data_IF_224088110171
#
_entry.id   IF_224088110171
#
_cell.length_a   1.000
_cell.length_b   1.000
_cell.length_c   1.000
_cell.angle_alpha   90.00
_cell.angle_beta   90.00
_cell.angle_gamma   90.00
#
_symmetry.space_group_name_H-M   'P 1'
#
loop_
_entity.id
_entity.type
_entity.pdbx_description
1 polymer ?
#
# COMPACT_ATOMS: atom_id res chain seq x y z
N UNK A 1 0.36 -19.81 -8.64
CA UNK A 1 1.09 -20.17 -9.49
C UNK A 1 0.11 -19.75 -10.90
N UNK A 2 0.46 -19.23 -11.54
CA UNK A 2 -0.11 -19.50 -13.09
C UNK A 2 0.25 -20.06 -13.90
N UNK A 3 -0.93 -20.85 -14.59
CA UNK A 3 -0.26 -21.31 -15.72
C UNK A 3 -0.69 -20.71 -16.74
N UNK A 4 0.30 -20.52 -18.06
CA UNK A 4 0.28 -19.86 -19.30
C UNK A 4 -0.69 -20.19 -20.19
N UNK A 5 -0.58 -21.99 -19.99
CA UNK A 5 -1.40 -22.65 -20.87
C UNK A 5 -1.93 -23.90 -20.72
N UNK A 6 -2.36 -24.22 -19.39
CA UNK A 6 -2.83 -25.70 -18.68
C UNK A 6 -3.10 -26.41 -19.31
N UNK A 7 -4.26 -25.51 -20.14
CA UNK A 7 -5.27 -26.30 -21.37
C UNK A 7 -4.16 -27.43 -22.73
N UNK A 8 -3.04 -26.88 -22.44
CA UNK A 8 -1.90 -27.28 -23.70
C UNK A 8 -1.19 -28.48 -23.14
N UNK A 9 -0.70 -28.00 -21.94
CA UNK A 9 -0.03 -29.06 -21.35
C UNK A 9 -1.36 -30.33 -20.49
N UNK A 10 -2.54 -29.92 -19.96
CA UNK A 10 -3.50 -30.92 -19.98
C UNK A 10 -3.59 -31.96 -21.06
N UNK A 11 -3.57 -31.26 -22.67
CA UNK A 11 -4.15 -31.98 -23.55
C UNK A 11 -2.62 -33.28 -24.23
N UNK A 12 -1.47 -32.25 -23.78
CA UNK A 12 0.11 -33.25 -23.97
C UNK A 12 0.22 -34.60 -23.18
N UNK A 13 -0.43 -34.25 -21.80
CA UNK A 13 -0.09 -35.09 -20.81
C UNK A 13 -1.16 -36.57 -21.05
N UNK A 14 -2.97 -36.02 -20.94
CA UNK A 14 -3.72 -36.62 -21.69
C UNK A 14 -3.52 -37.90 -22.77
N UNK A 15 -2.64 -37.81 -23.74
CA UNK A 15 -2.35 -37.86 -25.25
C UNK A 15 -1.01 -39.07 -24.24
N UNK A 16 0.47 -38.57 -24.30
CA UNK A 16 1.29 -39.00 -23.95
C UNK A 16 1.73 -39.88 -23.01
N UNK A 17 0.97 -39.92 -22.01
CA UNK A 17 1.07 -41.16 -21.13
C UNK A 17 0.24 -42.36 -20.98
N UNK A 18 -0.89 -42.16 -22.03
CA UNK A 18 -1.37 -43.35 -22.39
C UNK A 18 -0.97 -44.21 -23.19
N UNK A 19 -0.16 -43.44 -24.19
CA UNK A 19 0.58 -43.93 -25.35
C UNK A 19 1.92 -44.74 -24.78
N UNK A 20 2.03 -44.13 -23.92
CA UNK A 20 3.82 -44.65 -23.06
C UNK A 20 3.33 -45.53 -22.71
N UNK A 21 2.12 -45.92 -21.95
CA UNK A 21 1.65 -46.99 -21.20
C UNK A 21 1.42 -48.24 -22.22
N UNK A 22 0.33 -47.71 -23.10
CA UNK A 22 0.13 -48.81 -24.19
C UNK A 22 1.08 -48.96 -25.05
N UNK A 23 2.50 -48.61 -25.44
CA UNK A 23 3.60 -49.00 -26.08
C UNK A 23 4.34 -49.98 -25.34
N UNK A 24 4.40 -49.63 -23.62
CA UNK A 24 5.42 -50.72 -22.84
C UNK A 24 4.31 -51.89 -22.89
N UNK A 25 2.99 -51.83 -22.77
CA UNK A 25 1.97 -53.10 -22.15
C UNK A 25 2.33 -54.08 -24.25
N UNK A 26 2.53 -52.99 -25.19
CA UNK A 26 2.40 -54.37 -26.55
C UNK A 26 3.76 -54.67 -26.70
N UNK A 27 4.97 -53.89 -25.63
CA UNK A 27 6.09 -54.68 -25.72
C UNK A 27 6.46 -56.22 -25.17
N UNK A 28 5.65 -57.28 -25.42
CA UNK A 28 5.65 -58.79 -25.21
C UNK A 28 6.81 -58.96 -25.44
N UNK A 29 7.96 -58.88 -24.62
CA UNK A 29 8.99 -59.59 -24.67
C UNK A 29 8.99 -61.30 -24.56
N UNK A 30 8.76 -61.96 -25.51
CA UNK A 30 8.91 -63.55 -25.63
C UNK A 30 10.12 -64.07 -25.21
N UNK A 31 11.08 -64.39 -24.12
CA UNK A 31 11.95 -65.14 -23.70
C UNK A 31 11.40 -66.53 -24.14
N UNK A 32 12.50 -66.95 -25.39
CA UNK A 32 12.23 -68.54 -25.86
C UNK A 32 13.71 -69.27 -25.00
N UNK A 33 12.97 -70.18 -23.91
CA UNK A 33 13.98 -71.05 -23.09
C UNK A 33 13.74 -72.45 -23.43
N UNK A 34 14.94 -73.01 -23.83
CA UNK A 34 14.96 -74.35 -24.36
C UNK A 34 14.51 -74.94 -22.97
N UNK A 35 13.46 -76.41 -22.62
CA UNK A 35 13.53 -76.94 -21.90
C UNK A 35 13.28 -77.88 -22.81
N UNK A 36 13.93 -79.27 -21.65
CA UNK A 36 14.37 -80.51 -22.44
C UNK A 36 12.85 -81.23 -22.48
N UNK A 37 12.13 -81.16 -21.57
CA UNK A 37 10.47 -82.07 -22.06
C UNK A 37 9.36 -80.87 -21.58
N UNK A 38 7.78 -81.10 -22.51
CA UNK A 38 6.73 -80.21 -22.68
C UNK A 38 5.87 -80.81 -22.41
N UNK A 39 5.79 -82.11 -21.03
CA UNK A 39 4.62 -82.74 -20.29
C UNK A 39 5.24 -82.27 -19.49
N UNK A 40 5.22 -81.63 -18.34
CA UNK A 40 5.52 -80.96 -17.12
C UNK A 40 4.64 -79.60 -17.28
N UNK A 41 5.47 -78.95 -18.38
CA UNK A 41 4.50 -77.89 -18.10
C UNK A 41 2.99 -77.37 -18.45
N UNK A 42 2.23 -78.83 -19.05
CA UNK A 42 0.82 -78.29 -19.37
C UNK A 42 0.17 -77.77 -18.38
N UNK A 43 0.90 -78.07 -17.03
CA UNK A 43 0.04 -78.39 -15.85
C UNK A 43 0.88 -76.91 -15.17
N UNK A 44 1.58 -76.23 -14.92
CA UNK A 44 2.15 -75.27 -14.29
C UNK A 44 1.74 -73.94 -15.32
N UNK A 45 1.06 -73.96 -16.62
CA UNK A 45 0.59 -72.76 -16.75
C UNK A 45 -0.24 -72.22 -16.40
N UNK A 46 -1.27 -72.64 -15.90
CA UNK A 46 -2.85 -72.56 -15.34
C UNK A 46 -2.70 -71.72 -14.24
N UNK A 47 -1.77 -71.65 -13.03
CA UNK A 47 -1.28 -71.02 -11.97
C UNK A 47 -0.29 -69.35 -12.56
N UNK A 48 -0.11 -69.57 -13.16
CA UNK A 48 0.72 -68.39 -13.76
C UNK A 48 -0.29 -67.09 -13.84
N UNK A 49 -1.49 -66.80 -14.30
CA UNK A 49 -2.28 -66.17 -14.81
C UNK A 49 -3.22 -64.90 -14.38
N UNK A 50 -3.18 -65.09 -12.57
CA UNK A 50 -3.92 -64.19 -11.73
C UNK A 50 -3.10 -63.07 -11.44
N UNK A 51 -1.32 -62.29 -11.85
CA UNK A 51 -1.35 -61.19 -11.39
C UNK A 51 -0.03 -60.88 -12.09
N UNK A 52 0.24 -61.33 -13.41
CA UNK A 52 1.52 -60.92 -13.84
C UNK A 52 1.28 -60.02 -14.70
N UNK A 53 0.18 -59.21 -15.00
CA UNK A 53 0.40 -57.43 -14.92
C UNK A 53 0.77 -56.45 -14.71
N UNK A 54 0.50 -56.59 -13.21
CA UNK A 54 1.13 -55.51 -11.85
C UNK A 54 2.53 -55.96 -11.14
N UNK A 55 2.64 -56.92 -11.23
CA UNK A 55 3.88 -57.07 -10.39
C UNK A 55 5.18 -56.90 -11.45
N UNK A 56 5.47 -56.46 -12.86
CA UNK A 56 6.42 -56.37 -13.20
C UNK A 56 5.85 -54.81 -13.39
N UNK A 57 4.97 -53.82 -12.84
CA UNK A 57 4.85 -52.42 -12.85
C UNK A 57 6.29 -52.04 -12.04
N UNK A 58 5.88 -52.58 -10.68
CA UNK A 58 7.02 -52.46 -9.31
C UNK A 58 8.23 -52.76 -9.81
N UNK A 59 8.62 -53.43 -10.68
CA UNK A 59 10.09 -54.23 -10.92
C UNK A 59 10.50 -53.19 -11.90
N UNK A 60 9.78 -51.80 -12.88
CA UNK A 60 10.59 -51.50 -14.07
C UNK A 60 10.87 -49.63 -13.46
N UNK A 61 12.41 -49.90 -12.72
CA UNK A 61 12.31 -48.21 -12.14
C UNK A 61 12.37 -47.50 -13.85
N UNK A 62 12.67 -48.27 -14.92
CA UNK A 62 13.04 -47.33 -15.56
C UNK A 62 11.63 -46.68 -16.73
N UNK A 63 10.23 -47.48 -16.21
CA UNK A 63 9.09 -46.36 -16.50
C UNK A 63 8.67 -45.71 -15.51
N UNK A 64 9.07 -45.89 -14.77
CA UNK A 64 8.96 -44.87 -13.51
C UNK A 64 9.72 -43.12 -13.72
N UNK A 65 11.06 -43.92 -14.23
CA UNK A 65 12.19 -42.53 -15.19
C UNK A 65 11.70 -42.07 -16.10
N UNK A 66 10.92 -42.79 -17.15
CA UNK A 66 10.43 -42.45 -18.48
C UNK A 66 8.77 -41.81 -17.68
N UNK A 67 8.56 -42.03 -16.95
CA UNK A 67 6.61 -41.19 -16.94
C UNK A 67 7.40 -40.16 -16.01
N UNK A 68 8.08 -39.83 -15.25
CA UNK A 68 8.96 -38.45 -14.55
C UNK A 68 9.73 -38.02 -15.56
N UNK A 69 10.30 -37.95 -16.16
CA UNK A 69 10.87 -37.01 -17.89
C UNK A 69 9.55 -36.82 -18.11
N UNK A 70 8.45 -37.31 -18.58
CA UNK A 70 7.28 -36.99 -19.40
C UNK A 70 6.28 -35.58 -18.52
N UNK A 71 6.32 -36.33 -17.44
CA UNK A 71 5.57 -35.05 -16.19
C UNK A 71 6.62 -33.82 -16.20
N UNK A 72 7.77 -33.84 -15.91
CA UNK A 72 8.22 -32.70 -15.86
C UNK A 72 8.65 -32.04 -17.64
N UNK A 73 8.61 -32.61 -18.47
CA UNK A 73 8.49 -32.08 -19.84
C UNK A 73 6.70 -31.32 -19.86
N UNK A 74 6.02 -31.88 -19.59
CA UNK A 74 4.89 -31.67 -19.72
C UNK A 74 4.33 -30.21 -18.39
N UNK A 75 5.14 -30.33 -17.44
CA UNK A 75 5.03 -28.96 -16.84
C UNK A 75 6.35 -28.07 -17.10
N UNK A 76 7.25 -28.36 -17.77
CA UNK A 76 7.85 -26.99 -18.59
C UNK A 76 6.99 -26.57 -19.28
N UNK A 77 6.42 -27.26 -20.68
CA UNK A 77 5.26 -26.88 -21.26
C UNK A 77 4.29 -26.08 -20.24
N UNK A 78 4.00 -26.35 -19.52
CA UNK A 78 3.00 -25.22 -18.43
C UNK A 78 3.49 -23.61 -18.74
N UNK A 79 4.69 -24.06 -18.57
CA UNK A 79 5.17 -22.78 -18.36
C UNK A 79 4.93 -22.29 -17.25
N UNK A 80 5.65 -22.88 -15.66
CA UNK A 80 5.06 -22.30 -14.68
C UNK A 80 5.69 -20.79 -14.31
N UNK A 81 4.90 -19.81 -14.68
CA UNK A 81 4.92 -18.48 -13.73
C UNK A 81 5.29 -18.50 -12.81
N UNK A 82 5.74 -18.42 -11.76
CA UNK A 82 6.37 -18.29 -10.34
C UNK A 82 6.45 -16.33 -10.83
N UNK A 83 5.15 -15.81 -10.47
CA UNK A 83 5.43 -14.86 -10.27
C UNK A 83 5.96 -13.88 -9.10
N UNK A 84 7.46 -14.16 -9.01
CA UNK A 84 8.21 -13.15 -8.54
C UNK A 84 7.85 -12.17 -9.23
N UNK A 85 6.73 -11.37 -8.64
CA UNK A 85 6.34 -9.92 -8.95
C UNK A 85 8.40 -9.23 -8.33
N UNK A 86 9.18 -9.24 -9.26
CA UNK A 86 10.12 -8.05 -9.86
C UNK A 86 9.02 -6.64 -9.63
N UNK A 87 8.58 -6.69 -8.74
CA UNK A 87 7.89 -5.13 -8.32
C UNK A 87 8.75 -4.08 -9.35
N UNK A 88 8.44 -3.77 -10.39
CA UNK A 88 8.35 -2.83 -11.44
C UNK A 88 9.04 -1.78 -10.54
N UNK A 89 10.14 -0.92 -10.45
CA UNK A 89 10.16 0.26 -9.62
C UNK A 89 8.90 1.09 -9.87
N UNK A 90 8.27 1.77 -8.56
CA UNK A 90 7.46 2.00 -8.30
C UNK A 90 7.42 3.68 -8.41
N UNK A 91 6.20 4.36 -8.61
CA UNK A 91 6.74 6.05 -8.05
C UNK A 91 5.86 5.72 -7.18
N UNK A 92 6.21 6.64 -6.24
CA UNK A 92 5.57 6.99 -4.83
C UNK A 92 5.91 8.26 -4.50
N UNK A 93 4.27 9.29 -4.36
CA UNK A 93 4.30 10.26 -4.08
C UNK A 93 3.98 10.11 -2.31
N UNK A 94 4.99 10.95 -1.78
CA UNK A 94 4.45 11.04 -0.33
C UNK A 94 3.96 12.83 -0.06
N UNK A 95 3.01 12.69 0.56
CA UNK A 95 2.09 13.98 0.66
C UNK A 95 2.36 14.30 2.16
N UNK A 96 2.78 15.00 2.89
CA UNK A 96 3.18 15.15 4.28
C UNK A 96 2.56 17.03 4.47
N UNK A 97 1.42 16.85 5.81
CA UNK A 97 0.86 18.03 6.14
C UNK A 97 2.01 18.87 6.75
N UNK A 98 1.73 19.68 6.72
CA UNK A 98 2.64 20.53 7.44
C UNK A 98 1.79 21.77 8.65
N UNK A 99 0.35 22.13 8.09
CA UNK A 99 -0.27 22.74 8.61
C UNK A 99 -0.09 22.86 10.63
N UNK A 100 -1.34 23.81 11.26
CA UNK A 100 -1.40 24.66 12.62
C UNK A 100 -1.62 23.08 13.03
N UNK A 101 -2.54 22.57 12.80
CA UNK A 101 -2.77 21.17 13.52
C UNK A 101 -1.71 20.04 14.05
N UNK A 102 -1.03 20.04 12.37
CA UNK A 102 0.39 19.28 12.73
C UNK A 102 1.20 19.36 13.67
N UNK A 103 0.97 20.73 14.34
CA UNK A 103 2.10 21.63 16.02
C UNK A 103 1.44 21.10 16.44
N UNK A 104 0.48 20.24 17.01
CA UNK A 104 -0.16 19.79 18.20
C UNK A 104 1.27 18.75 18.85
N UNK A 105 1.08 18.64 20.03
CA UNK A 105 1.86 17.80 20.64
C UNK A 105 0.81 16.70 21.13
N UNK A 106 2.29 15.52 20.68
CA UNK A 106 1.49 14.16 21.12
C UNK A 106 2.51 13.71 21.86
N UNK A 107 2.00 13.85 23.25
CA UNK A 107 3.65 13.39 24.39
C UNK A 107 4.51 14.48 24.32
N UNK A 108 5.34 13.94 24.28
CA UNK A 108 7.17 14.87 24.12
C UNK A 108 7.05 15.58 22.51
N UNK A 109 6.14 15.26 21.44
CA UNK A 109 6.83 14.84 20.02
C UNK A 109 5.13 15.81 19.15
N UNK A 110 5.82 16.54 18.32
CA UNK A 110 5.27 17.04 17.46
C UNK A 110 4.01 16.35 16.68
N UNK A 111 3.09 16.21 15.84
CA UNK A 111 2.25 15.87 15.21
C UNK A 111 3.35 15.32 13.94
N UNK A 112 4.00 16.89 13.28
CA UNK A 112 4.51 16.93 12.31
C UNK A 112 5.95 15.97 12.21
N UNK A 113 6.32 15.87 13.38
CA UNK A 113 7.67 15.35 13.78
C UNK A 113 7.34 13.57 13.75
N UNK A 114 6.15 13.08 14.24
CA UNK A 114 5.75 12.10 14.09
C UNK A 114 5.20 11.54 12.25
N UNK A 115 4.77 12.41 11.96
CA UNK A 115 4.82 12.10 9.99
C UNK A 115 6.06 12.11 10.01
N UNK A 116 6.62 12.90 9.90
CA UNK A 116 8.21 12.62 9.47
C UNK A 116 8.64 11.47 9.77
N UNK A 117 8.53 11.01 10.85
CA UNK A 117 9.31 9.73 11.32
C UNK A 117 8.86 8.68 10.67
N UNK A 118 7.25 8.97 10.87
CA UNK A 118 6.83 7.24 9.49
C UNK A 118 6.65 7.60 8.35
N UNK A 119 6.79 8.61 7.75
CA UNK A 119 7.49 8.66 6.30
C UNK A 119 9.00 8.56 6.02
N UNK A 120 9.66 8.64 6.98
CA UNK A 120 11.28 7.81 6.75
C UNK A 120 10.77 6.40 7.09
N UNK A 121 9.81 5.38 8.10
CA UNK A 121 10.07 4.49 8.15
C UNK A 121 9.22 3.80 6.94
N UNK A 122 8.66 4.94 5.79
CA UNK A 122 7.75 3.87 4.86
C UNK A 122 8.75 4.35 3.85
N UNK A 123 10.02 4.86 3.62
CA UNK A 123 10.77 5.14 2.50
C UNK A 123 11.76 4.13 3.31
N UNK A 124 12.17 3.77 4.12
CA UNK A 124 12.96 2.37 4.33
C UNK A 124 12.47 1.28 3.63
N UNK A 125 11.38 0.89 3.83
CA UNK A 125 10.45 0.15 3.53
C UNK A 125 10.75 0.23 1.80
N UNK A 126 11.01 0.91 1.28
CA UNK A 126 10.84 0.85 -0.12
C UNK A 126 11.88 0.18 -0.85
N UNK A 127 11.70 -0.27 -2.09
CA UNK A 127 12.87 -0.71 -2.91
C UNK A 127 13.79 0.09 -3.39
N UNK A 128 15.44 -0.04 -3.87
CA UNK A 128 16.41 0.45 -3.98
C UNK A 128 15.89 1.46 -5.87
N UNK A 129 15.04 1.07 -6.18
CA UNK A 129 14.75 1.64 -7.66
C UNK A 129 13.22 2.88 -7.94
N UNK A 130 12.76 2.60 -6.50
CA UNK A 130 11.68 3.29 -6.84
C UNK A 130 11.76 5.02 -6.51
N UNK A 131 11.05 5.35 -7.24
CA UNK A 131 11.30 6.95 -7.52
C UNK A 131 10.16 7.54 -6.56
N UNK A 132 10.72 8.68 -5.59
CA UNK A 132 10.54 9.09 -4.48
C UNK A 132 10.04 10.68 -4.61
N UNK A 133 8.41 10.85 -4.74
CA UNK A 133 8.16 12.75 -4.92
C UNK A 133 8.06 12.62 -3.60
N UNK A 134 8.21 13.83 -2.83
CA UNK A 134 7.96 14.38 -1.72
C UNK A 134 7.20 16.23 -1.86
N UNK A 135 5.75 16.39 -1.37
CA UNK A 135 4.91 17.15 -1.47
C UNK A 135 4.96 17.60 -0.04
N UNK A 136 5.11 18.41 0.39
CA UNK A 136 4.77 19.34 1.26
C UNK A 136 2.97 20.05 1.04
N UNK A 137 2.55 20.38 2.20
CA UNK A 137 1.33 20.92 2.57
C UNK A 137 0.25 21.40 3.38
N UNK A 138 0.05 22.58 3.38
CA UNK A 138 -0.80 23.01 4.04
C UNK A 138 -1.88 23.88 3.40
N UNK A 139 -1.65 25.34 3.73
CA UNK A 139 -2.57 26.53 2.21
C UNK A 139 -2.19 26.28 0.80
N UNK A 140 -0.80 26.40 0.80
CA UNK A 140 0.09 26.12 -0.29
C UNK A 140 0.37 24.50 -0.38
N UNK A 141 0.74 24.28 -1.65
CA UNK A 141 1.36 22.71 -1.61
C UNK A 141 2.95 22.68 -2.47
N UNK A 142 3.77 22.44 -1.91
CA UNK A 142 5.16 22.56 -3.01
C UNK A 142 5.96 21.21 -2.62
N UNK A 143 6.36 20.78 -3.94
CA UNK A 143 7.42 19.81 -4.09
C UNK A 143 8.66 19.82 -3.40
N UNK A 144 8.94 19.61 -2.80
CA UNK A 144 10.15 19.53 -1.90
C UNK A 144 10.83 18.83 -2.38
N UNK A 145 10.72 17.43 -3.00
CA UNK A 145 11.57 16.83 -4.00
C UNK A 145 10.75 16.16 -4.71
N UNK A 146 11.53 15.92 -6.35
CA UNK A 146 11.13 15.56 -7.67
C UNK A 146 11.39 13.98 -7.75
N UNK A 147 11.05 13.27 -7.80
CA UNK A 147 11.04 12.10 -8.36
C UNK A 147 12.47 11.44 -8.23
N UNK A 148 13.20 11.04 -6.93
CA UNK A 148 14.35 10.39 -6.45
C UNK A 148 14.11 9.21 -6.39
N UNK A 149 15.59 8.79 -6.45
CA UNK A 149 15.97 7.34 -5.87
C UNK A 149 16.92 7.78 -4.93
N UNK A 150 17.57 8.68 -4.56
CA UNK A 150 18.62 9.06 -3.25
C UNK A 150 17.81 9.38 -1.86
N UNK A 151 17.87 8.15 -1.30
CA UNK A 151 17.75 8.00 0.15
C UNK A 151 17.83 9.33 0.99
N UNK A 152 19.11 9.90 0.36
CA UNK A 152 20.05 10.75 1.32
C UNK A 152 19.17 11.97 1.05
N UNK A 153 18.88 12.40 -0.12
CA UNK A 153 17.90 13.59 -0.20
C UNK A 153 16.92 13.48 -0.50
N UNK A 154 15.98 11.91 -0.14
CA UNK A 154 14.80 11.88 0.45
C UNK A 154 14.34 12.65 2.11
N UNK A 155 15.58 11.82 2.54
CA UNK A 155 15.96 12.26 3.82
C UNK A 155 15.57 13.40 4.42
N UNK A 156 16.59 14.33 3.49
CA UNK A 156 17.24 15.35 3.83
C UNK A 156 15.56 16.60 3.35
N UNK A 157 14.98 16.39 2.00
CA UNK A 157 13.95 16.60 1.94
C UNK A 157 12.36 16.88 3.17
N UNK A 158 12.40 15.31 3.53
CA UNK A 158 11.21 15.16 4.84
C UNK A 158 11.66 16.01 5.59
N UNK A 159 12.95 15.88 6.14
CA UNK A 159 13.48 16.77 7.47
C UNK A 159 13.69 18.36 7.51
N UNK A 160 13.66 18.77 6.07
CA UNK A 160 13.63 20.30 5.78
C UNK A 160 12.66 20.62 5.97
N UNK A 161 11.02 19.86 5.93
CA UNK A 161 9.84 20.75 6.21
C UNK A 161 9.94 21.52 7.45
N UNK A 162 8.90 22.54 7.47
CA UNK A 162 8.73 23.17 8.78
C UNK A 162 7.48 23.26 9.14
N UNK A 163 7.27 23.56 10.06
CA UNK A 163 5.87 23.71 10.85
C UNK A 163 5.25 25.38 10.20
N UNK A 164 4.12 25.30 9.63
CA UNK A 164 3.22 26.26 9.73
C UNK A 164 2.16 26.90 10.64
N UNK A 165 1.73 27.91 10.67
CA UNK A 165 0.16 28.10 11.32
C UNK A 165 -0.43 28.01 10.18
N UNK A 166 -0.40 27.66 8.85
CA UNK A 166 -1.73 27.84 7.87
C UNK A 166 -2.53 26.49 7.88
N UNK A 167 -3.94 26.83 7.84
CA UNK A 167 -4.84 25.69 7.48
C UNK A 167 -4.72 24.74 6.45
N UNK A 168 -5.35 23.35 6.06
CA UNK A 168 -5.00 22.53 5.64
C UNK A 168 -5.90 22.45 4.20
N UNK A 169 -5.74 22.22 2.79
CA UNK A 169 -5.99 22.60 1.95
C UNK A 169 -5.00 20.82 0.91
N UNK A 170 -5.79 19.91 0.36
CA UNK A 170 -5.44 18.96 0.06
C UNK A 170 -5.64 19.09 -1.44
N UNK A 171 -6.06 19.66 -2.06
CA UNK A 171 -6.40 19.88 -3.82
C UNK A 171 -5.73 20.21 -4.46
N UNK A 172 -4.60 21.11 -4.00
CA UNK A 172 -3.50 21.73 -4.91
C UNK A 172 -2.37 20.71 -4.72
N UNK A 173 -2.06 19.72 -3.72
CA UNK A 173 -1.43 18.85 -3.25
C UNK A 173 -1.70 17.67 -3.82
N UNK A 174 -3.16 16.92 -4.52
CA UNK A 174 -3.41 16.25 -5.33
C UNK A 174 -3.48 16.53 -6.62
N UNK A 175 -3.58 17.59 -6.65
CA UNK A 175 -2.97 18.14 -8.30
C UNK A 175 -1.56 17.95 -8.42
N UNK A 176 -0.54 18.29 -7.58
CA UNK A 176 0.64 18.06 -7.93
C UNK A 176 1.41 17.01 -7.76
N UNK A 177 0.53 15.68 -6.62
CA UNK A 177 0.78 13.97 -7.39
C UNK A 177 0.24 13.86 -8.44
N UNK A 178 -0.72 14.38 -8.93
CA UNK A 178 -1.15 13.57 -10.46
C UNK A 178 -0.54 13.94 -11.06
N UNK A 179 0.21 15.70 -11.42
CA UNK A 179 1.11 15.86 -11.88
C UNK A 179 2.41 15.09 -12.44
N UNK A 180 2.93 14.72 -11.23
CA UNK A 180 4.02 14.45 -11.33
C UNK A 180 4.14 12.32 -11.75
N UNK A 181 3.10 12.06 -11.11
CA UNK A 181 2.49 10.42 -11.62
C UNK A 181 2.35 10.39 -13.47
N UNK A 182 2.32 11.47 -14.28
CA UNK A 182 2.06 11.69 -15.12
C UNK A 182 3.40 12.27 -16.09
N UNK A 183 4.21 12.74 -15.71
CA UNK A 183 5.34 13.28 -16.12
C UNK A 183 6.45 12.22 -16.59
N UNK A 184 6.51 11.74 -15.08
CA UNK A 184 7.66 10.09 -15.44
C UNK A 184 7.78 9.08 -15.87
N UNK A 185 6.74 8.83 -17.05
CA UNK A 185 6.57 7.96 -18.04
C UNK A 185 7.45 8.06 -19.09
N UNK A 186 8.51 7.63 -19.07
CA UNK A 186 8.74 7.39 -21.11
C UNK A 186 7.88 6.68 -21.95
N UNK A 187 7.16 7.83 -22.11
CA UNK A 187 5.87 7.23 -22.58
C UNK A 187 6.81 7.63 -24.71
N UNK A 188 7.17 6.18 -24.82
CA UNK A 188 7.14 6.30 -26.25
C UNK A 188 6.18 6.51 -26.85
N UNK A 189 5.78 7.26 -28.10
CA UNK A 189 4.60 7.66 -28.32
C UNK A 189 4.12 6.32 -29.62
N UNK A 190 4.75 5.35 -29.75
CA UNK A 190 4.74 3.66 -30.39
C UNK A 190 4.31 2.73 -29.27
N UNK A 191 3.93 2.84 -28.52
CA UNK A 191 3.41 2.07 -27.61
C UNK A 191 2.31 2.06 -26.90
N UNK A 192 0.92 1.32 -27.20
CA UNK A 192 -0.16 1.92 -26.79
C UNK A 192 -0.30 1.91 -25.24
N UNK A 193 -1.65 2.71 -24.84
CA UNK A 193 -1.07 3.15 -23.35
C UNK A 193 -1.42 2.09 -22.40
N UNK A 194 -0.22 1.51 -21.88
CA UNK A 194 -0.04 1.19 -21.05
C UNK A 194 -0.84 1.63 -19.80
N UNK A 195 -1.42 1.03 -19.07
CA UNK A 195 -2.36 1.32 -17.60
C UNK A 195 -0.99 2.00 -16.64
N UNK A 196 -1.80 3.61 -16.11
CA UNK A 196 -0.54 4.12 -16.05
C UNK A 196 0.05 3.45 -14.51
N UNK A 197 1.65 3.49 -14.62
CA UNK A 197 2.45 2.93 -13.46
C UNK A 197 1.35 2.73 -12.14
N UNK A 198 1.88 1.55 -11.74
CA UNK A 198 1.32 1.53 -10.38
C UNK A 198 2.16 2.82 -9.33
N UNK A 199 1.63 4.01 -8.92
CA UNK A 199 1.62 5.11 -8.45
C UNK A 199 0.94 5.10 -6.96
N UNK A 200 2.25 5.16 -5.96
CA UNK A 200 1.06 5.16 -4.72
C UNK A 200 1.20 6.49 -4.43
N UNK A 201 0.11 7.12 -3.61
CA UNK A 201 0.05 8.46 -3.12
C UNK A 201 -0.12 8.31 -1.86
N UNK A 202 0.38 8.33 -0.98
CA UNK A 202 0.39 8.04 0.64
C UNK A 202 0.54 9.18 1.27
N UNK A 203 -0.46 9.63 1.98
CA UNK A 203 -1.23 10.95 2.94
C UNK A 203 -0.73 10.73 4.03
N UNK A 204 0.68 11.53 4.77
CA UNK A 204 0.80 11.92 5.75
C UNK A 204 -0.45 12.88 6.37
N UNK A 205 -1.27 12.97 7.45
CA UNK A 205 -1.74 13.92 7.93
C UNK A 205 -2.58 13.58 9.26
N UNK A 206 -3.02 14.36 10.13
CA UNK A 206 -3.92 14.41 11.35
C UNK A 206 -5.45 14.12 10.83
N UNK A 207 -5.76 14.52 9.53
CA UNK A 207 -7.24 14.10 8.93
C UNK A 207 -8.08 15.41 8.85
N UNK A 208 -7.29 16.46 9.73
CA UNK A 208 -8.45 17.74 9.97
C UNK A 208 -8.53 18.34 8.29
N UNK A 209 -8.53 17.94 7.28
CA UNK A 209 -8.52 18.75 6.13
C UNK A 209 -9.62 19.44 5.70
N UNK A 210 -9.58 20.51 5.23
CA UNK A 210 -11.19 21.42 5.07
C UNK A 210 -11.88 20.95 3.62
N UNK A 211 -11.45 20.40 2.59
CA UNK A 211 -11.54 19.99 1.83
C UNK A 211 -11.50 18.75 1.33
N UNK A 212 -11.23 17.70 2.64
CA UNK A 212 -11.65 16.33 1.55
C UNK A 212 -12.54 15.76 1.40
N UNK A 213 -13.57 16.00 1.88
CA UNK A 213 -14.87 15.35 1.42
C UNK A 213 -15.14 16.08 -0.47
N UNK A 214 -14.79 17.06 -0.73
CA UNK A 214 -15.04 17.57 -2.03
C UNK A 214 -13.74 16.42 -3.12
N UNK A 215 -12.97 16.05 -2.48
CA UNK A 215 -11.39 15.57 -3.00
C UNK A 215 -11.88 13.87 -3.56
N UNK A 216 -11.91 13.63 -4.88
CA UNK A 216 -12.31 12.23 -5.25
C UNK A 216 -10.20 11.82 -5.95
N UNK A 217 -9.40 10.59 -5.53
CA UNK A 217 -8.93 10.10 -5.94
C UNK A 217 -9.22 9.76 -7.27
N UNK A 218 -8.97 10.09 -8.59
CA UNK A 218 -9.39 10.36 -9.95
C UNK A 218 -8.38 9.04 -10.68
N UNK A 219 -7.40 9.20 -9.83
CA UNK A 219 -5.97 8.16 -10.43
C UNK A 219 -4.72 8.26 -9.28
N UNK A 220 -4.25 6.99 -9.16
CA UNK A 220 -3.67 6.05 -7.95
C UNK A 220 -4.20 5.23 -7.02
N UNK A 221 -3.66 4.55 -6.07
CA UNK A 221 -3.95 4.16 -5.11
C UNK A 221 -3.20 5.04 -3.95
N UNK A 222 -4.96 5.81 -3.29
CA UNK A 222 -4.28 6.65 -2.35
C UNK A 222 -4.39 6.05 -0.79
N UNK A 223 -3.27 6.26 -0.06
CA UNK A 223 -3.02 5.80 1.63
C UNK A 223 -3.39 6.43 2.10
N UNK A 224 -4.21 6.94 3.24
CA UNK A 224 -4.08 7.68 4.41
C UNK A 224 -2.99 7.00 5.48
N UNK A 225 -2.26 7.42 5.98
CA UNK A 225 -1.77 7.59 7.57
C UNK A 225 -2.00 8.37 8.50
N UNK A 226 -2.96 8.09 9.01
CA UNK A 226 -3.33 8.97 10.04
C UNK A 226 -2.76 9.70 11.25
N UNK A 227 -2.14 10.65 11.56
CA UNK A 227 -1.20 11.07 12.48
C UNK A 227 -1.81 11.78 14.19
N UNK A 228 -1.46 11.12 14.76
CA UNK A 228 -2.14 11.82 16.68
C UNK A 228 -3.29 11.20 16.79
N UNK A 229 -3.90 11.12 17.66
CA UNK A 229 -5.18 10.84 18.17
C UNK A 229 -6.21 11.98 18.29
N UNK A 230 -7.58 11.69 17.68
CA UNK A 230 -8.58 13.06 18.04
C UNK A 230 -8.91 13.17 19.59
N UNK A 231 -8.11 14.40 19.86
CA UNK A 231 -8.28 14.85 21.08
C UNK A 231 -9.16 16.28 21.81
N UNK A 232 -10.38 15.84 22.54
CA UNK A 232 -11.78 16.84 23.00
C UNK A 232 -10.75 18.39 23.21
N UNK A 233 -10.89 19.09 21.71
CA UNK A 233 -10.29 20.81 22.25
C UNK A 233 -11.12 21.89 22.28
N UNK A 234 -10.74 22.67 22.92
CA UNK A 234 -11.16 24.13 22.95
C UNK A 234 -10.55 25.13 22.40
N UNK A 235 -10.82 25.63 21.51
CA UNK A 235 -9.83 26.66 20.42
C UNK A 235 -10.67 28.01 20.57
N UNK A 236 -9.63 29.39 20.51
CA UNK A 236 -9.25 30.20 19.98
C UNK A 236 -10.00 30.65 18.67
N UNK A 237 -11.20 30.51 18.20
CA UNK A 237 -11.13 30.27 16.96
C UNK A 237 -10.79 31.90 15.88
N UNK A 238 -11.38 33.03 17.17
CA UNK A 238 -10.97 34.18 16.29
C UNK A 238 -10.58 35.23 17.34
N UNK A 239 -9.94 36.23 17.21
CA UNK A 239 -9.41 36.89 18.44
C UNK A 239 -9.19 38.11 17.63
N UNK A 240 -9.93 39.64 17.84
CA UNK A 240 -9.80 40.63 17.04
C UNK A 240 -9.51 42.08 18.75
N UNK A 241 -8.64 42.91 18.59
CA UNK A 241 -8.34 44.11 19.53
C UNK A 241 -8.36 45.17 18.70
N UNK A 242 -8.95 46.10 19.12
CA UNK A 242 -9.77 46.89 18.76
C UNK A 242 -9.61 47.93 19.92
N UNK A 243 -8.79 49.34 19.67
CA UNK A 243 -9.31 51.00 20.34
C UNK A 243 -10.82 51.39 20.22
N UNK A 244 -11.61 51.89 21.67
CA UNK A 244 -12.64 52.31 21.40
C UNK A 244 -12.64 53.47 20.47
N UNK A 245 -13.21 54.01 20.20
CA UNK A 245 -13.65 55.19 19.23
C UNK A 245 -13.58 56.41 20.29
N UNK A 246 -14.34 56.19 20.77
CA UNK A 246 -14.85 56.88 21.89
C UNK A 246 -14.02 57.39 23.09
N UNK A 247 -13.09 56.33 23.54
CA UNK A 247 -12.36 56.30 24.56
C UNK A 247 -11.22 55.62 23.86
N UNK A 248 -10.11 56.62 23.56
CA UNK A 248 -8.95 55.71 22.93
C UNK A 248 -7.92 54.81 24.29
N UNK A 249 -8.29 55.53 25.03
CA UNK A 249 -7.49 54.89 26.47
C UNK A 249 -8.22 53.34 26.61
N UNK A 250 -9.12 52.90 26.08
CA UNK A 250 -9.80 51.47 26.41
C UNK A 250 -9.69 50.46 25.29
N UNK A 251 -8.71 49.12 25.22
CA UNK A 251 -9.38 48.13 24.53
C UNK A 251 -10.82 47.38 24.43
N UNK A 252 -10.78 47.01 23.35
CA UNK A 252 -12.06 46.11 22.99
C UNK A 252 -11.32 44.71 22.63
N UNK A 253 -11.15 43.67 23.00
CA UNK A 253 -11.03 42.68 22.90
C UNK A 253 -12.02 41.87 22.28
N UNK A 254 -12.31 41.06 20.96
CA UNK A 254 -13.02 39.92 20.54
C UNK A 254 -12.58 38.69 20.43
N UNK A 255 -13.21 37.73 21.43
CA UNK A 255 -12.81 36.37 21.08
C UNK A 255 -13.71 35.25 21.07
N UNK A 256 -13.79 34.41 19.75
CA UNK A 256 -14.70 33.89 19.66
C UNK A 256 -14.36 31.88 20.18
N UNK A 257 -14.79 31.46 21.23
CA UNK A 257 -14.32 30.55 21.64
C UNK A 257 -14.98 29.74 21.11
N UNK A 258 -14.58 28.12 20.94
CA UNK A 258 -15.23 26.92 19.60
C UNK A 258 -14.62 25.56 20.66
N UNK A 259 -15.58 24.57 21.28
CA UNK A 259 -15.40 23.51 21.72
C UNK A 259 -15.85 22.65 20.42
N UNK A 260 -14.72 21.76 20.25
CA UNK A 260 -14.38 20.74 18.80
C UNK A 260 -14.95 19.53 19.58
N UNK A 261 -14.60 19.04 20.95
CA UNK A 261 -14.93 18.02 21.92
C UNK A 261 -16.32 17.43 21.78
N UNK A 262 -16.98 16.08 21.67
CA UNK A 262 -18.35 15.47 21.58
C UNK A 262 -19.24 15.99 23.16
N UNK A 263 -18.21 16.53 23.95
CA UNK A 263 -19.17 16.61 25.19
C UNK A 263 -19.09 18.36 26.12
N UNK A 264 -20.29 18.71 26.22
CA UNK A 264 -19.82 20.43 26.57
C UNK A 264 -19.60 20.29 28.04
N UNK A 265 -18.20 21.38 27.68
CA UNK A 265 -17.13 21.98 28.63
C UNK A 265 -17.58 23.40 28.92
N UNK A 266 -17.70 23.12 30.66
CA UNK A 266 -17.06 24.51 31.04
C UNK A 266 -15.78 25.06 31.21
N UNK A 267 -15.26 25.72 30.63
CA UNK A 267 -13.65 26.36 31.34
C UNK A 267 -13.43 28.01 31.67
N UNK A 268 -12.65 28.29 31.73
CA UNK A 268 -12.21 29.93 32.20
C UNK A 268 -11.55 30.46 30.79
N UNK A 269 -11.68 31.79 30.72
CA UNK A 269 -11.18 32.18 29.51
C UNK A 269 -10.31 33.65 30.67
N UNK A 270 -8.95 33.45 30.54
CA UNK A 270 -8.26 34.46 31.27
C UNK A 270 -7.38 35.64 29.71
N UNK A 271 -7.83 36.73 30.02
CA UNK A 271 -6.93 37.63 29.06
C UNK A 271 -6.02 37.73 30.21
N UNK A 272 -4.31 38.40 29.72
CA UNK A 272 -3.36 38.74 30.12
C UNK A 272 -2.88 40.61 29.66
N UNK A 273 -2.75 41.22 29.97
CA UNK A 273 -1.89 42.23 29.08
C UNK A 273 -0.74 42.66 30.16
N UNK A 274 0.45 42.61 29.52
CA UNK A 274 1.96 42.36 29.91
C UNK A 274 2.26 41.45 31.34
N UNK A 275 1.46 40.60 31.00
CA UNK A 275 1.71 39.42 32.20
C UNK A 275 0.49 39.67 33.38
N UNK A 276 -0.27 40.21 33.05
CA UNK A 276 -1.03 40.78 34.42
C UNK A 276 -2.77 40.66 34.16
N UNK A 277 -3.58 40.07 34.73
CA UNK A 277 -4.78 39.89 34.46
C UNK A 277 -5.60 41.31 34.74
N UNK A 278 -6.05 42.02 34.16
CA UNK A 278 -7.03 43.14 34.47
C UNK A 278 -8.22 43.01 35.19
N UNK A 279 -8.89 43.98 35.50
CA UNK A 279 -10.31 43.70 36.29
C UNK A 279 -11.49 43.04 35.75
N UNK A 280 -11.55 41.86 36.09
CA UNK A 280 -12.64 41.20 34.92
C UNK A 280 -12.31 40.70 33.59
N UNK A 281 -10.84 40.63 34.11
CA UNK A 281 -10.25 39.35 32.49
C UNK A 281 -10.11 38.36 32.78
N UNK A 282 -10.84 37.41 33.47
CA UNK A 282 -11.30 36.13 34.08
C UNK A 282 -13.17 36.08 33.60
N UNK A 283 -13.15 35.29 32.98
CA UNK A 283 -14.63 35.07 32.40
C UNK A 283 -14.68 33.28 31.95
N UNK A 284 -15.89 32.82 33.01
CA UNK A 284 -16.37 31.69 32.98
C UNK A 284 -17.42 31.72 31.69
N UNK A 285 -16.92 30.49 30.73
CA UNK A 285 -17.64 30.02 29.92
C UNK A 285 -18.54 28.40 29.87
N UNK A 286 -19.48 28.20 29.91
CA UNK A 286 -20.01 27.10 29.29
C UNK A 286 -20.27 27.20 27.59
N UNK A 287 -19.57 25.88 27.16
CA UNK A 287 -19.30 25.82 25.46
C UNK A 287 -20.65 24.54 25.46
N UNK A 288 -21.08 24.41 24.70
CA UNK A 288 -21.92 22.82 23.99
C UNK A 288 -21.01 22.02 23.36
N UNK A 289 -21.63 21.16 23.23
CA UNK A 289 -20.42 20.22 22.62
C UNK A 289 -20.17 20.42 21.10
N UNK A 290 -19.70 20.13 20.05
CA UNK A 290 -19.02 20.00 18.67
C UNK A 290 -20.54 20.19 18.33
N UNK A 291 -20.42 21.42 17.79
CA UNK A 291 -21.24 21.52 16.36
C UNK A 291 -21.15 20.56 15.26
N UNK A 292 -22.09 19.20 15.25
CA UNK A 292 -22.12 18.59 14.35
C UNK A 292 -22.58 19.29 12.77
N UNK A 293 -21.42 19.98 12.48
CA UNK A 293 -21.81 20.65 11.12
C UNK A 293 -21.28 19.42 10.07
N UNK A 294 -21.91 18.74 9.59
CA UNK A 294 -21.40 17.60 8.85
C UNK A 294 -20.57 17.66 7.85
N UNK A 295 -19.66 17.20 8.95
CA UNK A 295 -18.00 17.25 7.55
C UNK A 295 -17.67 16.12 8.03
N UNK A 296 -17.41 14.57 7.34
CA UNK A 296 -17.18 13.44 7.32
C UNK A 296 -15.63 13.78 7.47
#
# INVERSE_FOLDING_TARGET
>A
MNLLTPWIAAGAAAVAFPLLLLLYFLKLRRVEMPISSTLLWKRAIQDLQVNAPFQKLRRNLLLFLQLMILALATFALAGPISRWTERTAGKVVLLIDHSASMNAQEGNISRLDLAKDKALEYVRGLQGNDQVTVIEFADVARAVCQSSTDRGAIRRAIESIQPTDGGTRLDEALKLAVADTTVGGHQDPSLAPREAPDASIELFSDGRIADADAQIVQRGAMRFFPIGSSTDNVGIVTLDVRRAYERPSQLMVFAQIENFGPTPIETDVSLRLNGSIPRGGIKQLSLGPAQADGRI
#
